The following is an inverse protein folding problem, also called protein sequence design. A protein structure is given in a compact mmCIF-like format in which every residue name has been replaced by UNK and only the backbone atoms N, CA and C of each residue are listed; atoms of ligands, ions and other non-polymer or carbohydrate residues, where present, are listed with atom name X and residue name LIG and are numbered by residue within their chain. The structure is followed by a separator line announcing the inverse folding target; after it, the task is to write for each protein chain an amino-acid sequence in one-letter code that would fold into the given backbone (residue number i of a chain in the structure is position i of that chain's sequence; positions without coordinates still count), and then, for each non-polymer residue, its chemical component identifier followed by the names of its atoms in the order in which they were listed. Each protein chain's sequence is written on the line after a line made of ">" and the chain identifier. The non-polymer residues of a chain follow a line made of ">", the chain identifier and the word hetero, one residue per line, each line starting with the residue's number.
data_IF_024170333712
#
_entry.id   IF_024170333712
#
_cell.length_a   1.000
_cell.length_b   1.000
_cell.length_c   1.000
_cell.angle_alpha   90.00
_cell.angle_beta   90.00
_cell.angle_gamma   90.00
#
_symmetry.space_group_name_H-M   'P 1'
#
loop_
_entity.id
_entity.type
_entity.pdbx_description
1 polymer ?
#
# COMPACT_ATOMS: atom_id res chain seq x y z
N UNK A 1 -18.39 9.35 1.27
CA UNK A 1 -18.06 8.14 1.16
C UNK A 1 -17.46 8.34 2.96
N UNK A 2 -16.45 8.61 3.04
CA UNK A 2 -15.46 8.77 4.20
C UNK A 2 -16.46 8.63 5.71
N UNK A 3 -17.50 9.23 5.72
CA UNK A 3 -18.19 9.56 6.56
C UNK A 3 -19.11 8.11 7.14
N UNK A 4 -19.42 7.54 5.98
CA UNK A 4 -19.79 6.37 5.84
C UNK A 4 -19.56 5.10 6.22
N UNK A 5 -18.16 5.16 5.69
CA UNK A 5 -17.35 3.79 5.94
C UNK A 5 -16.20 4.05 7.24
N UNK A 6 -16.33 5.15 8.52
CA UNK A 6 -16.70 5.52 9.66
C UNK A 6 -17.85 5.18 10.42
N UNK A 7 -18.90 5.71 9.58
CA UNK A 7 -20.24 5.19 10.55
C UNK A 7 -20.50 3.51 10.42
N UNK A 8 -20.08 2.86 9.62
CA UNK A 8 -19.69 1.58 9.60
C UNK A 8 -18.90 0.40 10.19
N UNK A 9 -17.65 0.83 10.32
CA UNK A 9 -16.44 0.68 10.85
C UNK A 9 -16.56 0.74 12.59
N UNK A 10 -16.86 1.99 12.68
CA UNK A 10 -16.47 2.72 13.44
C UNK A 10 -17.81 2.69 14.78
N UNK A 11 -18.43 3.55 14.04
CA UNK A 11 -19.93 4.44 15.22
C UNK A 11 -20.85 3.12 15.69
N UNK A 12 -20.79 2.06 14.45
CA UNK A 12 -21.67 1.00 14.16
C UNK A 12 -21.79 0.23 14.44
N UNK A 13 -20.17 -0.30 15.39
CA UNK A 13 -20.10 -1.18 15.91
C UNK A 13 -19.30 -1.29 17.17
N UNK A 14 -19.05 -2.48 18.32
CA UNK A 14 -19.17 -2.48 19.51
C UNK A 14 -17.51 -2.69 19.43
N UNK A 15 -17.14 -3.56 18.60
CA UNK A 15 -15.47 -4.31 18.40
C UNK A 15 -14.57 -3.75 17.83
N UNK A 16 -14.46 -2.51 17.37
CA UNK A 16 -13.79 -1.71 16.77
C UNK A 16 -13.80 0.04 17.63
N UNK A 17 -12.48 0.50 17.74
CA UNK A 17 -11.84 1.49 18.31
C UNK A 17 -10.77 2.72 17.24
N UNK A 18 -11.92 3.39 16.88
CA UNK A 18 -10.80 4.82 16.25
C UNK A 18 -9.86 4.83 16.62
N UNK A 19 -8.77 5.48 15.70
CA UNK A 19 -7.74 6.41 15.93
C UNK A 19 -7.42 7.61 14.78
N UNK A 20 -6.79 8.69 15.37
CA UNK A 20 -5.87 9.15 14.44
C UNK A 20 -4.57 9.79 14.46
N UNK A 21 -3.68 8.99 14.26
CA UNK A 21 -2.25 9.09 14.60
C UNK A 21 -1.95 9.96 13.85
N UNK A 22 -0.59 10.32 13.98
CA UNK A 22 0.56 11.47 12.98
C UNK A 22 0.77 10.73 11.79
N UNK A 23 0.96 11.75 11.16
CA UNK A 23 1.67 11.56 9.55
C UNK A 23 3.31 11.45 9.49
N UNK A 24 3.73 12.30 10.25
CA UNK A 24 5.16 11.90 10.70
C UNK A 24 5.58 11.25 11.83
N UNK A 25 6.47 10.18 11.20
CA UNK A 25 6.70 9.13 12.55
C UNK A 25 8.12 8.64 12.22
N UNK A 26 8.82 8.33 13.68
CA UNK A 26 10.36 8.06 13.65
C UNK A 26 10.61 7.00 12.55
N UNK A 27 12.02 7.24 12.30
CA UNK A 27 12.39 6.28 11.22
C UNK A 27 12.41 4.90 11.47
N UNK A 28 12.33 4.50 12.96
CA UNK A 28 12.56 3.62 13.78
C UNK A 28 11.30 2.90 13.42
N UNK A 29 10.23 3.14 13.43
CA UNK A 29 9.22 2.94 12.80
C UNK A 29 9.18 1.91 11.60
N UNK A 30 9.42 2.72 10.72
CA UNK A 30 10.08 1.90 9.73
C UNK A 30 10.66 0.99 9.43
N UNK A 31 11.75 1.33 9.86
CA UNK A 31 13.08 0.47 10.14
C UNK A 31 12.27 -1.13 10.66
N UNK A 32 11.55 -0.88 11.82
CA UNK A 32 10.99 -2.06 12.67
C UNK A 32 9.93 -2.96 11.87
N UNK A 33 9.07 -2.14 10.70
CA UNK A 33 8.44 -2.40 9.65
C UNK A 33 8.60 -3.15 8.79
N UNK A 34 10.36 -3.25 8.51
CA UNK A 34 10.70 -3.05 7.25
C UNK A 34 10.95 -2.61 5.82
N UNK A 35 9.80 -1.34 5.69
CA UNK A 35 9.98 -0.22 4.77
C UNK A 35 11.31 -0.01 4.02
N UNK A 36 11.76 0.26 5.32
CA UNK A 36 13.45 1.69 4.98
C UNK A 36 13.96 0.29 3.88
N UNK A 37 13.87 -1.21 3.92
CA UNK A 37 15.08 -1.93 3.45
C UNK A 37 13.53 -2.50 2.10
N UNK A 38 12.85 -2.53 2.20
CA UNK A 38 11.37 -3.74 1.78
C UNK A 38 11.01 -3.08 0.62
N UNK A 39 10.41 -1.55 0.88
CA UNK A 39 9.59 -0.48 0.23
C UNK A 39 10.16 0.13 -0.90
N UNK A 40 10.81 -0.38 -1.74
CA UNK A 40 11.38 -0.19 -3.03
C UNK A 40 10.80 -0.83 -4.27
N UNK A 41 10.55 0.46 -5.39
CA UNK A 41 10.56 0.45 -6.71
C UNK A 41 11.66 -0.20 -7.65
N UNK A 42 11.72 -0.99 -8.58
CA UNK A 42 13.16 -1.34 -9.50
C UNK A 42 12.97 0.55 -10.33
N UNK A 43 13.65 0.95 -10.32
CA UNK A 43 13.67 2.30 -11.01
C UNK A 43 14.41 2.28 -11.97
N UNK A 44 14.20 2.57 -13.38
CA UNK A 44 15.41 2.88 -15.02
C UNK A 44 15.04 4.04 -15.63
N UNK A 45 15.86 4.66 -16.25
CA UNK A 45 15.91 5.70 -16.75
C UNK A 45 16.42 5.57 -18.35
N UNK A 46 15.74 6.03 -19.56
CA UNK A 46 15.94 6.14 -20.49
C UNK A 46 17.22 6.97 -20.72
N UNK A 47 18.26 6.20 -21.52
CA UNK A 47 19.55 7.05 -21.62
C UNK A 47 19.41 7.91 -22.77
N UNK A 48 18.45 8.22 -23.62
CA UNK A 48 18.23 9.15 -24.77
C UNK A 48 17.24 9.63 -24.54
N UNK A 49 16.33 10.35 -23.70
CA UNK A 49 15.50 11.16 -23.05
C UNK A 49 15.36 11.28 -21.57
N UNK A 50 16.28 10.63 -20.89
CA UNK A 50 16.50 11.26 -19.46
C UNK A 50 15.11 10.51 -18.61
N UNK A 51 14.01 10.48 -18.95
CA UNK A 51 12.82 9.93 -18.53
C UNK A 51 12.76 8.33 -17.83
N UNK A 52 12.90 8.88 -16.59
CA UNK A 52 12.98 7.75 -15.21
C UNK A 52 11.28 6.57 -15.05
N UNK A 53 11.68 5.46 -15.43
CA UNK A 53 10.26 4.96 -15.51
C UNK A 53 10.37 3.84 -14.74
N UNK A 54 9.86 3.23 -14.28
CA UNK A 54 9.05 2.15 -13.37
C UNK A 54 9.40 0.54 -14.55
N UNK A 55 10.47 -0.20 -14.55
CA UNK A 55 11.22 -1.14 -14.79
C UNK A 55 9.53 -2.42 -14.90
N UNK A 56 9.31 -2.91 -13.65
CA UNK A 56 8.36 -3.33 -14.00
C UNK A 56 6.84 -3.41 -14.60
N UNK A 57 6.73 -2.02 -14.68
CA UNK A 57 5.68 -1.55 -15.74
C UNK A 57 5.98 -1.62 -17.24
N UNK A 58 7.47 -1.27 -17.34
CA UNK A 58 7.79 -1.03 -18.78
C UNK A 58 7.85 -2.72 -18.90
N UNK A 59 7.91 -3.99 -18.62
CA UNK A 59 7.60 -5.10 -19.03
C UNK A 59 6.13 -5.59 -18.91
N UNK A 60 5.51 -4.88 -17.89
CA UNK A 60 4.34 -5.66 -17.77
C UNK A 60 3.27 -5.18 -19.19
N UNK A 61 3.91 -3.82 -19.58
CA UNK A 61 3.13 -2.97 -20.81
C UNK A 61 3.11 -3.63 -22.20
N UNK A 62 4.81 -4.20 -22.45
CA UNK A 62 5.36 -4.89 -23.15
C UNK A 62 5.08 -6.65 -23.23
N UNK A 63 4.64 -7.34 -22.26
CA UNK A 63 4.17 -8.60 -21.92
C UNK A 63 2.70 -8.38 -22.64
N UNK A 64 1.62 -7.32 -21.97
CA UNK A 64 0.47 -7.53 -22.11
C UNK A 64 0.18 -7.36 -23.99
N UNK A 65 1.25 -6.23 -24.67
CA UNK A 65 1.02 -6.13 -26.05
C UNK A 65 1.26 -7.36 -26.88
N UNK A 66 2.56 -7.87 -26.35
CA UNK A 66 3.32 -9.33 -26.78
C UNK A 66 2.54 -10.55 -26.62
N UNK A 67 0.75 -10.82 -25.74
CA UNK A 67 0.79 -11.77 -25.24
C UNK A 67 1.40 -12.73 -24.33
N UNK A 68 2.41 -11.94 -23.55
CA UNK A 68 3.27 -12.95 -22.77
C UNK A 68 2.82 -12.93 -21.74
N UNK A 69 2.79 -14.39 -20.84
CA UNK A 69 2.61 -14.58 -19.67
C UNK A 69 2.76 -14.15 -18.48
N UNK A 70 4.75 -14.32 -18.53
CA UNK A 70 5.00 -13.63 -17.56
C UNK A 70 6.14 -12.38 -17.91
N UNK A 71 5.45 -11.60 -17.49
CA UNK A 71 6.26 -10.05 -17.80
C UNK A 71 7.78 -10.27 -17.15
N UNK A 72 7.75 -10.61 -15.93
CA UNK A 72 9.63 -10.57 -15.25
C UNK A 72 10.38 -11.50 -16.27
N UNK A 73 10.26 -11.74 -17.40
CA UNK A 73 11.22 -12.62 -18.87
C UNK A 73 11.28 -11.49 -19.45
N UNK A 74 10.80 -10.42 -19.88
CA UNK A 74 10.56 -9.33 -20.67
C UNK A 74 12.06 -8.57 -20.12
N UNK A 75 13.23 -8.43 -21.83
CA UNK A 75 14.80 -7.87 -20.89
C UNK A 75 14.12 -6.38 -21.51
N UNK A 76 14.85 -5.48 -20.78
CA UNK A 76 14.56 -3.88 -21.08
C UNK A 76 15.27 -3.75 -22.14
N UNK A 77 16.10 -4.34 -22.37
CA UNK A 77 16.85 -4.14 -24.53
C UNK A 77 15.82 -4.75 -25.41
N UNK A 78 14.82 -5.27 -24.78
CA UNK A 78 13.90 -5.52 -26.31
C UNK A 78 12.03 -4.39 -25.94
N UNK A 79 12.71 -3.66 -24.72
CA UNK A 79 11.40 -2.47 -24.60
C UNK A 79 11.89 -1.42 -25.63
N UNK A 80 11.15 -0.65 -26.02
CA UNK A 80 10.92 1.11 -26.48
C UNK A 80 10.21 1.72 -25.34
N UNK A 81 11.36 3.24 -25.67
CA UNK A 81 10.67 3.84 -24.37
C UNK A 81 9.61 4.75 -24.88
N UNK A 82 8.46 4.52 -24.18
CA UNK A 82 6.89 5.24 -24.77
C UNK A 82 7.35 6.62 -25.11
N UNK A 83 8.35 7.37 -24.55
CA UNK A 83 8.38 8.86 -24.46
C UNK A 83 8.98 8.95 -25.81
N UNK A 84 9.89 8.51 -26.19
CA UNK A 84 10.63 9.07 -27.75
C UNK A 84 11.14 7.71 -28.82
N UNK A 85 10.56 6.55 -27.89
CA UNK A 85 10.98 4.99 -29.29
C UNK A 85 11.87 4.47 -29.11
N UNK A 86 12.81 5.31 -28.19
CA UNK A 86 13.91 4.56 -28.40
C UNK A 86 14.26 3.32 -27.95
N UNK A 87 14.88 2.04 -28.57
CA UNK A 87 14.63 1.20 -28.32
C UNK A 87 16.12 0.17 -27.38
N UNK A 88 16.18 -0.35 -25.82
CA UNK A 88 16.93 -1.20 -25.43
C UNK A 88 18.15 -0.21 -24.46
N UNK A 89 17.59 1.09 -24.49
CA UNK A 89 18.44 2.18 -23.88
C UNK A 89 18.20 2.93 -22.86
N UNK A 90 18.59 1.91 -21.98
CA UNK A 90 18.54 2.24 -20.32
C UNK A 90 19.36 2.17 -19.38
N UNK A 91 19.29 2.59 -18.65
CA UNK A 91 20.65 2.28 -17.26
C UNK A 91 19.94 0.89 -16.52
N UNK A 92 20.77 0.47 -15.90
CA UNK A 92 20.75 -1.36 -15.27
C UNK A 92 19.60 -0.79 -13.81
N UNK A 93 18.48 -1.36 -13.72
CA UNK A 93 17.61 -1.06 -12.61
C UNK A 93 18.46 -0.56 -11.09
N UNK A 94 17.49 0.16 -10.38
CA UNK A 94 17.94 0.40 -9.14
C UNK A 94 16.95 0.58 -8.44
N UNK A 95 16.95 0.13 -6.36
CA UNK A 95 15.65 0.53 -5.98
C UNK A 95 15.67 1.87 -5.28
N UNK A 96 14.50 2.55 -5.55
CA UNK A 96 14.27 3.16 -5.37
C UNK A 96 13.14 3.57 -3.88
N UNK A 97 13.49 4.08 -2.92
CA UNK A 97 12.55 4.07 -1.74
C UNK A 97 11.38 4.85 -2.17
N UNK A 98 10.34 4.61 -1.98
CA UNK A 98 9.18 5.29 -2.18
C UNK A 98 8.42 6.26 -1.11
N UNK A 99 9.06 5.61 -0.13
CA UNK A 99 8.90 7.09 1.13
C UNK A 99 9.32 8.43 1.17
N UNK A 100 8.72 9.20 1.25
CA UNK A 100 9.49 10.54 1.33
C UNK A 100 9.64 10.27 2.76
N UNK A 101 10.69 11.26 2.05
CA UNK A 101 11.78 11.71 3.32
C UNK A 101 11.65 13.41 4.13
N UNK A 102 11.35 13.61 5.13
CA UNK A 102 11.50 15.11 5.98
C UNK A 102 12.48 14.81 6.71
N UNK A 103 13.15 16.19 7.20
CA UNK A 103 13.90 16.33 8.43
C UNK A 103 13.10 17.11 9.77
N UNK A 104 13.21 16.61 10.83
CA UNK A 104 12.71 17.46 12.25
C UNK A 104 13.78 18.07 13.10
N UNK A 105 14.10 19.00 13.05
CA UNK A 105 14.92 19.73 13.66
C UNK A 105 15.42 21.31 13.18
N UNK A 106 16.06 21.93 13.67
CA UNK A 106 16.95 23.08 13.26
C UNK A 106 18.49 22.48 12.25
N UNK A 107 18.40 21.27 12.38
CA UNK A 107 19.22 20.64 11.34
C UNK A 107 18.98 19.63 10.50
N UNK A 108 18.92 19.64 8.64
CA UNK A 108 19.12 18.51 8.21
C UNK A 108 19.85 17.46 8.21
N UNK A 109 20.05 16.93 9.34
CA UNK A 109 21.31 15.54 9.53
C UNK A 109 19.94 13.75 9.42
N UNK A 110 20.99 13.04 9.56
CA UNK A 110 20.26 11.92 9.77
C UNK A 110 19.65 11.54 11.30
N UNK A 111 19.76 12.70 12.38
CA UNK A 111 19.42 12.86 13.80
C UNK A 111 18.09 12.71 13.60
N UNK A 112 17.47 13.91 12.13
CA UNK A 112 16.37 14.53 11.86
C UNK A 112 15.85 13.82 10.84
N UNK A 113 15.91 12.93 10.51
CA UNK A 113 15.99 11.72 9.12
C UNK A 113 14.46 11.28 9.76
N UNK A 114 12.95 11.65 9.28
CA UNK A 114 11.86 11.71 9.33
C UNK A 114 11.30 11.08 8.26
N UNK A 115 10.04 10.44 7.92
CA UNK A 115 9.51 9.92 6.83
C UNK A 115 8.38 10.52 7.14
N UNK A 116 7.02 11.11 6.09
CA UNK A 116 5.60 10.76 5.64
C UNK A 116 5.51 9.52 5.65
N UNK A 117 4.47 8.94 6.60
CA UNK A 117 3.92 7.52 6.48
C UNK A 117 3.01 7.49 4.90
N UNK A 118 3.38 5.70 4.91
CA UNK A 118 3.07 5.30 3.35
C UNK A 118 1.89 5.00 3.55
N UNK A 119 1.61 4.69 4.62
CA UNK A 119 0.44 3.58 4.91
C UNK A 119 -0.12 3.58 6.62
N UNK A 120 -1.35 4.11 6.78
CA UNK A 120 -2.02 4.36 8.20
C UNK A 120 -1.80 3.23 8.84
N UNK A 121 -1.86 2.04 8.97
CA UNK A 121 -1.36 0.85 9.89
C UNK A 121 -0.38 0.80 10.60
N UNK A 122 0.70 1.66 10.38
CA UNK A 122 2.06 1.71 11.57
C UNK A 122 1.61 2.53 12.62
N UNK A 123 0.88 3.91 12.85
CA UNK A 123 0.07 4.35 13.89
C UNK A 123 -0.87 3.52 14.62
N UNK A 124 -1.52 3.01 13.97
CA UNK A 124 -2.05 1.69 14.81
C UNK A 124 -1.31 0.84 15.51
N UNK A 125 -0.58 0.32 14.99
CA UNK A 125 0.49 -1.08 15.90
C UNK A 125 1.24 -0.49 16.81
N UNK A 126 1.71 0.81 17.00
CA UNK A 126 2.59 1.77 17.87
C UNK A 126 1.66 2.10 19.20
N UNK A 127 0.14 2.39 18.72
CA UNK A 127 -0.45 2.37 19.90
C UNK A 127 -1.42 1.12 20.03
N UNK A 128 -1.39 0.43 19.37
CA UNK A 128 -1.82 -1.07 20.45
C UNK A 128 -1.73 -0.93 21.91
N UNK A 129 -0.88 -0.92 22.50
CA UNK A 129 -0.80 -1.17 24.31
C UNK A 129 -1.68 0.14 24.81
N UNK A 130 -1.62 1.19 24.17
CA UNK A 130 -2.68 2.65 24.47
C UNK A 130 -4.10 2.19 24.31
N UNK A 131 -4.47 2.07 22.89
CA UNK A 131 -5.52 1.47 22.71
C UNK A 131 -6.56 0.33 23.38
N UNK A 132 -5.41 -0.99 23.94
CA UNK A 132 -5.97 -1.58 24.79
C UNK A 132 -6.23 -1.24 26.36
N UNK A 133 -5.60 -0.58 26.54
CA UNK A 133 -5.26 0.02 28.03
C UNK A 133 -6.80 0.93 28.16
N UNK A 134 -6.76 1.93 27.54
CA UNK A 134 -7.48 2.73 27.51
C UNK A 134 -8.95 2.78 27.20
N UNK A 135 -9.10 2.02 25.97
CA UNK A 135 -10.89 1.42 25.77
C UNK A 135 -11.02 0.10 26.30
N UNK A 136 -10.44 -0.60 27.00
CA UNK A 136 -10.57 -1.98 27.80
C UNK A 136 -10.58 -3.11 26.97
N UNK A 137 -10.13 -3.19 25.88
CA UNK A 137 -10.11 -4.37 25.16
C UNK A 137 -9.43 -5.95 25.06
N UNK A 138 -10.14 -6.40 24.20
CA UNK A 138 -9.06 -7.69 24.43
C UNK A 138 -9.48 -8.51 23.11
N UNK A 139 -8.43 -9.24 22.27
CA UNK A 139 -8.82 -9.60 20.99
C UNK A 139 -10.39 -10.55 21.50
N UNK A 140 -11.33 -10.81 20.22
CA UNK A 140 -10.95 -9.94 19.18
C UNK A 140 -11.26 -8.43 19.30
N UNK A 141 -10.66 -7.40 18.61
CA UNK A 141 -11.46 -6.35 18.41
C UNK A 141 -10.56 -5.93 17.00
N UNK A 142 -10.78 -4.56 17.05
CA UNK A 142 -9.89 -3.37 15.80
C UNK A 142 -9.76 -2.66 16.11
N UNK A 143 -8.79 -1.65 15.34
CA UNK A 143 -8.47 -0.45 15.44
C UNK A 143 -8.71 0.48 13.88
N UNK A 144 -9.26 1.66 13.81
CA UNK A 144 -9.62 2.03 12.71
C UNK A 144 -8.92 3.43 12.50
N UNK A 145 -8.40 3.89 11.65
CA UNK A 145 -7.87 5.05 11.20
C UNK A 145 -8.49 5.44 9.73
N UNK A 146 -8.75 7.24 9.15
CA UNK A 146 -8.79 7.36 8.35
C UNK A 146 -8.24 8.37 8.06
N UNK A 147 -7.02 8.78 7.56
CA UNK A 147 -6.30 9.57 6.96
C UNK A 147 -5.29 9.56 6.18
N UNK A 148 -3.95 10.76 5.35
CA UNK A 148 -3.45 10.26 4.72
C UNK A 148 -2.25 10.05 4.62
N UNK A 149 -1.87 9.74 3.34
CA UNK A 149 -0.75 8.44 3.15
C UNK A 149 -0.26 9.15 2.00
N UNK A 150 1.47 8.79 2.05
CA UNK A 150 2.03 9.38 1.09
C UNK A 150 3.38 8.36 0.54
N UNK A 151 3.18 8.50 -1.48
CA UNK A 151 4.01 7.43 -1.85
C UNK A 151 5.00 7.89 -3.02
N UNK A 152 6.12 7.96 -2.98
CA UNK A 152 6.78 8.76 -3.96
C UNK A 152 6.99 8.24 -5.05
N UNK A 153 5.97 7.94 -5.60
CA UNK A 153 5.21 7.26 -7.12
C UNK A 153 6.47 8.10 -8.31
N UNK A 154 7.34 7.02 -8.98
CA UNK A 154 7.97 7.37 -9.65
C UNK A 154 7.64 7.74 -11.16
N UNK A 155 6.14 7.50 -11.11
CA UNK A 155 5.48 7.74 -12.82
C UNK A 155 3.90 8.25 -12.13
N UNK A 156 3.26 9.33 -12.05
CA UNK A 156 2.05 9.55 -11.19
C UNK A 156 1.18 9.50 -12.77
N UNK A 157 0.05 9.13 -12.67
CA UNK A 157 -0.74 8.33 -13.79
C UNK A 157 -2.31 7.97 -13.83
N UNK A 158 -3.06 7.72 -14.57
CA UNK A 158 -3.87 7.38 -14.73
C UNK A 158 -4.99 8.00 -13.56
N UNK A 159 -5.08 9.24 -13.66
CA UNK A 159 -5.87 10.49 -12.41
C UNK A 159 -5.68 9.92 -10.81
N UNK A 160 -6.65 9.91 -10.57
CA UNK A 160 -7.24 9.06 -8.95
C UNK A 160 -5.96 7.87 -9.01
N UNK A 161 -5.50 7.18 -9.99
CA UNK A 161 -4.91 5.92 -9.69
C UNK A 161 -3.73 6.18 -8.80
N UNK A 162 -2.74 6.86 -8.92
CA UNK A 162 -1.37 6.88 -9.00
C UNK A 162 -1.29 8.44 -8.56
N UNK A 163 -1.01 8.74 -7.07
CA UNK A 163 -0.75 9.88 -6.44
C UNK A 163 0.14 9.92 -5.86
N UNK A 164 0.75 10.89 -5.12
CA UNK A 164 1.56 11.04 -4.58
C UNK A 164 1.37 11.41 -3.07
N UNK A 165 0.30 11.77 -3.04
CA UNK A 165 -0.71 12.09 -1.78
C UNK A 165 -2.29 11.20 -1.67
N UNK A 166 -2.63 10.55 -0.99
CA UNK A 166 -3.90 9.86 -0.90
C UNK A 166 -4.42 9.86 0.34
N UNK A 167 -5.73 9.52 0.58
CA UNK A 167 -6.34 8.54 1.65
C UNK A 167 -7.07 7.86 1.85
N UNK A 168 -6.39 6.78 2.76
CA UNK A 168 -6.92 5.58 3.11
C UNK A 168 -7.84 5.47 4.21
N UNK A 169 -8.41 4.50 4.14
CA UNK A 169 -9.67 3.92 5.32
C UNK A 169 -8.97 2.29 6.15
N UNK A 170 -8.01 2.40 7.10
CA UNK A 170 -7.57 0.86 7.18
C UNK A 170 -7.84 0.69 8.71
N UNK A 171 -7.91 -1.26 8.56
CA UNK A 171 -8.10 -1.30 9.75
C UNK A 171 -7.47 -2.27 10.26
N UNK A 172 -6.66 -2.53 11.26
CA UNK A 172 -6.23 -3.32 12.15
C UNK A 172 -6.85 -4.29 12.52
N UNK A 173 -7.72 -5.70 12.61
CA UNK A 173 -8.12 -6.38 13.19
C UNK A 173 -7.31 -7.73 14.22
N UNK A 174 -7.46 -7.58 15.43
CA UNK A 174 -6.46 -8.33 16.08
C UNK A 174 -7.30 -9.57 16.57
N UNK A 175 -6.81 -10.57 16.37
CA UNK A 175 -7.71 -12.02 17.05
C UNK A 175 -6.68 -12.67 17.53
N UNK A 176 -7.10 -13.90 18.11
CA UNK A 176 -6.49 -14.74 18.63
C UNK A 176 -5.56 -15.23 17.64
N UNK A 177 -4.12 -16.24 18.02
CA UNK A 177 -3.85 -17.30 17.08
C UNK A 177 -4.93 -18.17 16.77
N UNK A 178 -4.54 -19.13 15.44
CA UNK A 178 -5.61 -20.04 15.21
C UNK A 178 -7.08 -19.70 15.01
N UNK A 179 -7.53 -18.73 15.09
CA UNK A 179 -8.61 -18.14 14.31
C UNK A 179 -8.76 -16.68 13.50
N UNK A 180 -7.62 -16.61 13.03
CA UNK A 180 -7.33 -15.92 11.71
C UNK A 180 -7.94 -15.86 10.14
N UNK A 181 -8.24 -17.13 9.68
CA UNK A 181 -8.39 -17.65 8.47
C UNK A 181 -10.09 -17.68 8.77
N UNK A 182 -11.05 -17.59 10.13
CA UNK A 182 -12.42 -17.39 9.94
C UNK A 182 -12.67 -15.86 10.29
N UNK A 183 -12.00 -15.48 10.52
CA UNK A 183 -11.70 -13.49 10.56
C UNK A 183 -11.55 -13.25 9.20
N UNK A 184 -10.36 -13.34 8.56
CA UNK A 184 -10.19 -12.84 7.41
C UNK A 184 -11.79 -13.34 5.94
N UNK A 185 -11.85 -14.44 6.04
CA UNK A 185 -13.48 -14.83 5.89
C UNK A 185 -14.35 -13.67 5.64
N UNK A 186 -14.99 -13.19 7.20
CA UNK A 186 -15.72 -12.42 7.97
C UNK A 186 -15.68 -11.23 6.95
N UNK A 187 -14.19 -10.68 7.26
CA UNK A 187 -14.07 -9.02 6.46
C UNK A 187 -14.00 -9.00 5.48
N UNK A 188 -13.62 -10.07 4.22
CA UNK A 188 -13.70 -10.29 3.48
C UNK A 188 -15.12 -10.19 2.43
N UNK A 189 -16.18 -11.34 3.36
CA UNK A 189 -17.57 -10.68 2.87
C UNK A 189 -18.24 -9.56 3.50
N UNK A 190 -17.46 -9.11 4.27
CA UNK A 190 -18.26 -7.72 5.03
C UNK A 190 -17.73 -6.66 4.24
N UNK A 191 -16.81 -6.33 3.54
CA UNK A 191 -16.14 -5.23 2.54
C UNK A 191 -16.58 -5.53 1.27
N UNK A 192 -16.97 -6.53 1.37
CA UNK A 192 -17.22 -6.78 -0.32
C UNK A 192 -18.98 -6.73 -0.47
N UNK A 193 -19.56 -7.05 0.67
CA UNK A 193 -21.16 -6.69 1.02
C UNK A 193 -21.48 -4.74 0.83
N UNK A 194 -20.54 -4.03 1.68
CA UNK A 194 -20.36 -2.78 1.93
C UNK A 194 -20.30 -2.12 0.68
N UNK A 195 -19.38 -2.47 0.19
CA UNK A 195 -19.01 -2.17 -1.49
C UNK A 195 -20.86 -1.53 -2.49
N UNK A 196 -21.37 -3.21 -2.36
CA UNK A 196 -22.68 -3.65 -2.93
C UNK A 196 -23.95 -2.67 -2.36
N UNK A 197 -23.96 -2.55 -0.72
CA UNK A 197 -24.44 -1.69 -0.10
C UNK A 197 -24.59 -0.03 -0.63
N UNK A 198 -23.94 -0.15 -0.85
CA UNK A 198 -23.26 1.34 -1.22
C UNK A 198 -24.00 1.82 -2.97
N UNK A 199 -24.43 0.53 -3.67
CA UNK A 199 -24.61 0.55 -5.05
C UNK A 199 -23.85 0.07 -6.17
N UNK A 200 -22.73 -0.30 -5.39
CA UNK A 200 -21.35 -1.30 -6.76
C UNK A 200 -22.27 -2.36 -7.14
N UNK A 201 -22.52 -2.74 -8.45
CA UNK A 201 -22.87 -3.99 -8.55
C UNK A 201 -22.00 -5.02 -8.97
N UNK A 202 -22.51 -6.07 -8.11
CA UNK A 202 -21.41 -7.40 -7.42
C UNK A 202 -21.09 -7.95 -8.88
N UNK A 203 -21.48 -7.73 -9.94
CA UNK A 203 -20.72 -8.37 -11.29
C UNK A 203 -19.12 -7.51 -11.52
N UNK A 204 -19.48 -6.48 -11.31
CA UNK A 204 -18.25 -5.04 -11.53
C UNK A 204 -16.86 -6.17 -10.18
N UNK A 205 -17.38 -6.39 -9.24
CA UNK A 205 -16.31 -6.79 -8.13
C UNK A 205 -15.89 -8.28 -8.62
N UNK A 206 -14.07 -7.71 -8.59
CA UNK A 206 -13.98 -9.34 -8.41
C UNK A 206 -13.07 -9.67 -7.26
N UNK A 207 -12.75 -10.77 -6.34
CA UNK A 207 -12.13 -11.27 -5.28
C UNK A 207 -10.49 -11.53 -5.85
N UNK A 208 -9.63 -10.75 -5.90
CA UNK A 208 -8.26 -11.41 -6.48
C UNK A 208 -7.70 -12.09 -5.35
N UNK A 209 -7.00 -13.21 -5.38
CA UNK A 209 -6.27 -13.81 -4.40
C UNK A 209 -4.81 -14.05 -4.63
N UNK A 210 -3.91 -13.63 -3.72
CA UNK A 210 -2.43 -12.99 -3.92
C UNK A 210 -2.05 -14.57 -4.07
N UNK A 211 -1.06 -14.88 -5.51
CA UNK A 211 -0.29 -16.12 -5.34
C UNK A 211 0.74 -15.67 -4.49
N UNK A 212 1.48 -16.88 -3.81
CA UNK A 212 2.48 -17.04 -2.99
C UNK A 212 3.02 -16.30 -2.74
N UNK A 213 4.14 -15.96 -4.00
CA UNK A 213 5.13 -15.60 -4.83
C UNK A 213 4.74 -13.94 -4.61
N UNK A 214 3.68 -13.69 -4.94
CA UNK A 214 3.05 -12.25 -4.59
C UNK A 214 2.92 -11.77 -3.56
N UNK A 215 3.02 -12.19 -2.50
CA UNK A 215 2.31 -11.88 -0.96
C UNK A 215 3.84 -11.13 -0.25
N UNK A 216 3.10 -9.67 0.20
CA UNK A 216 4.27 -9.47 1.24
C UNK A 216 4.57 -10.01 2.16
N UNK A 217 5.79 -9.43 2.34
CA UNK A 217 6.89 -10.56 3.46
C UNK A 217 6.22 -10.78 4.81
N UNK A 218 5.01 -10.08 5.12
CA UNK A 218 4.53 -9.97 6.50
C UNK A 218 2.93 -10.72 6.22
N UNK A 219 2.75 -11.05 4.73
CA UNK A 219 1.05 -11.82 4.78
C UNK A 219 1.07 -13.00 4.37
N UNK A 220 0.12 -13.83 5.67
CA UNK A 220 0.15 -15.43 5.32
C UNK A 220 -0.91 -15.80 3.77
N UNK A 221 -1.23 -14.68 3.64
CA UNK A 221 -2.87 -14.65 2.43
C UNK A 221 -3.23 -12.96 2.67
N UNK A 222 -3.30 -12.95 1.14
CA UNK A 222 -3.84 -11.33 0.74
C UNK A 222 -4.96 -11.84 -0.62
N UNK A 223 -6.53 -10.69 -0.09
CA UNK A 223 -7.08 -10.67 -0.89
C UNK A 223 -7.66 -9.59 -1.37
N UNK A 224 -7.69 -9.04 -2.79
CA UNK A 224 -7.81 -7.58 -2.93
C UNK A 224 -9.33 -7.79 -4.14
N UNK A 225 -9.93 -6.59 -3.68
CA UNK A 225 -11.39 -6.44 -4.00
C UNK A 225 -11.19 -5.28 -5.44
N UNK A 226 -11.24 -5.68 -6.67
CA UNK A 226 -10.91 -5.34 -7.47
C UNK A 226 -12.66 -4.94 -8.32
N UNK A 227 -12.22 -3.15 -9.20
CA UNK A 227 -13.31 -2.94 -9.48
C UNK A 227 -13.36 -3.27 -11.01
#
# INVERSE_FOLDING_TARGET
>A
IKRQWWRSMVTSRDDIVGLDSSVILPREVWVASGHVGAFNDPLTECLSCHRRMREDHLQEAYAAKHGIEDPDTVKLEDINCPNCGTKGQWTAPRDFNMMLKTYLGPVEDESGLHYLRPETAQGIFINFQNVVTSARRRPPFGIAQTGKSFRNEITPGNFIFRTREFEQMEMEFFVVPGTDEQWHEYWLKTRTDWYVDLGIRRENLRLYEHPKEKLSHYSKRTVDIEY
#
